data_IF_067244722249
#
_entry.id   IF_067244722249
#
_cell.length_a   1.000
_cell.length_b   1.000
_cell.length_c   1.000
_cell.angle_alpha   90.00
_cell.angle_beta   90.00
_cell.angle_gamma   90.00
#
_symmetry.space_group_name_H-M   'P 1'
#
loop_
_entity.id
_entity.type
_entity.pdbx_description
1 polymer ?
#
# COMPACT_ATOMS: atom_id res chain seq x y z
N UNK A 1 -16.20 -11.87 -25.30
CA UNK A 1 -15.13 -11.95 -24.71
C UNK A 1 -16.29 -12.45 -23.33
N UNK A 2 -15.61 -13.60 -22.79
CA UNK A 2 -16.20 -14.37 -21.60
C UNK A 2 -15.91 -13.78 -20.51
N UNK A 3 -17.39 -13.12 -19.68
CA UNK A 3 -17.39 -12.29 -18.48
C UNK A 3 -16.63 -13.15 -17.47
N UNK A 4 -15.68 -13.38 -16.78
CA UNK A 4 -15.06 -12.95 -15.49
C UNK A 4 -16.07 -13.43 -14.95
N UNK A 5 -15.96 -15.04 -14.21
CA UNK A 5 -16.30 -15.40 -13.20
C UNK A 5 -16.17 -15.35 -11.78
N UNK A 6 -14.66 -14.56 -11.55
CA UNK A 6 -14.04 -14.67 -10.57
C UNK A 6 -14.82 -13.46 -9.55
N UNK A 7 -14.78 -13.92 -8.35
CA UNK A 7 -15.74 -13.25 -6.82
C UNK A 7 -15.07 -12.63 -6.48
N UNK A 8 -15.31 -11.79 -5.36
CA UNK A 8 -14.67 -11.01 -4.37
C UNK A 8 -14.99 -11.92 -3.21
N UNK A 9 -13.97 -12.64 -2.40
CA UNK A 9 -13.58 -13.31 -1.22
C UNK A 9 -15.15 -12.89 -0.50
N UNK A 10 -15.59 -14.38 0.30
CA UNK A 10 -17.16 -14.39 0.97
C UNK A 10 -18.06 -13.54 0.89
N UNK A 11 -18.43 -13.39 -1.22
CA UNK A 11 -19.23 -12.60 -1.73
C UNK A 11 -19.24 -12.91 -3.33
N UNK A 12 -20.81 -12.79 -3.69
CA UNK A 12 -21.49 -13.40 -4.72
C UNK A 12 -20.78 -12.47 -5.71
N UNK A 13 -20.57 -11.21 -5.16
CA UNK A 13 -19.76 -9.99 -6.14
C UNK A 13 -18.97 -10.87 -7.26
N UNK A 14 -18.91 -10.09 -8.43
CA UNK A 14 -17.97 -10.22 -9.59
C UNK A 14 -16.60 -9.18 -9.21
N UNK A 15 -15.66 -9.71 -9.86
CA UNK A 15 -14.67 -8.97 -9.28
C UNK A 15 -14.45 -7.84 -10.37
N UNK A 16 -15.05 -8.01 -11.50
CA UNK A 16 -14.98 -7.67 -12.85
C UNK A 16 -16.55 -6.48 -12.82
N UNK A 17 -17.22 -6.37 -11.70
CA UNK A 17 -18.62 -5.59 -11.68
C UNK A 17 -18.05 -4.84 -10.63
N UNK A 18 -16.68 -4.59 -9.74
CA UNK A 18 -16.42 -3.72 -9.00
C UNK A 18 -16.73 -2.13 -9.23
N UNK A 19 -17.07 -1.26 -8.60
CA UNK A 19 -17.05 0.20 -8.82
C UNK A 19 -16.81 1.10 -7.51
N UNK A 20 -15.82 1.78 -7.70
CA UNK A 20 -15.02 2.81 -6.64
C UNK A 20 -16.15 3.67 -6.39
N UNK A 21 -15.86 4.99 -5.10
CA UNK A 21 -16.28 6.07 -5.01
C UNK A 21 -15.52 6.82 -5.97
N UNK A 22 -15.44 8.06 -6.56
CA UNK A 22 -14.46 8.56 -7.41
C UNK A 22 -14.96 10.31 -7.36
N UNK A 23 -14.32 11.06 -7.88
CA UNK A 23 -15.08 12.43 -7.87
C UNK A 23 -15.20 12.74 -9.55
N UNK A 24 -13.92 12.25 -10.34
CA UNK A 24 -14.11 12.28 -11.63
C UNK A 24 -13.49 10.95 -12.11
N UNK A 25 -14.21 10.78 -13.13
CA UNK A 25 -13.91 9.51 -14.51
C UNK A 25 -12.62 10.11 -15.39
N UNK A 26 -10.73 9.96 -15.30
CA UNK A 26 -10.19 10.42 -16.14
C UNK A 26 -10.12 9.48 -17.66
N UNK A 27 -10.15 7.98 -17.25
CA UNK A 27 -10.53 6.85 -18.04
C UNK A 27 -11.50 6.12 -18.04
N UNK A 28 -12.46 6.14 -19.06
CA UNK A 28 -13.51 4.77 -19.02
C UNK A 28 -13.20 3.95 -19.07
N UNK A 29 -14.02 3.14 -18.47
CA UNK A 29 -13.44 1.38 -18.87
C UNK A 29 -12.93 0.97 -19.90
N UNK A 30 -11.96 1.04 -20.37
CA UNK A 30 -11.40 0.30 -21.93
C UNK A 30 -10.21 -0.33 -21.44
N UNK A 31 -10.31 -1.51 -22.56
CA UNK A 31 -8.79 -2.82 -22.92
C UNK A 31 -7.97 -2.32 -22.95
N UNK A 32 -6.88 -3.01 -22.04
CA UNK A 32 -5.87 -2.65 -21.72
C UNK A 32 -4.97 -2.42 -23.01
N UNK A 33 -5.42 -3.38 -23.76
CA UNK A 33 -4.79 -3.76 -25.43
C UNK A 33 -5.19 -2.31 -26.25
N UNK A 34 -5.74 -1.39 -25.58
CA UNK A 34 -5.80 0.05 -25.86
C UNK A 34 -5.05 1.22 -25.26
N UNK A 35 -4.33 0.50 -24.02
CA UNK A 35 -4.06 1.45 -23.13
C UNK A 35 -2.48 1.53 -23.22
N UNK A 36 -1.61 2.69 -23.88
CA UNK A 36 -0.07 2.70 -23.88
C UNK A 36 0.10 3.09 -21.94
N UNK A 37 0.21 1.62 -21.59
CA UNK A 37 0.48 2.33 -19.68
C UNK A 37 1.90 2.81 -19.37
N UNK A 38 3.04 2.80 -19.79
CA UNK A 38 4.16 3.70 -19.80
C UNK A 38 3.95 5.21 -20.17
N UNK A 39 3.50 5.74 -20.83
CA UNK A 39 2.62 6.62 -21.80
C UNK A 39 1.57 7.67 -20.38
N UNK A 40 0.51 6.69 -19.41
CA UNK A 40 -0.16 6.89 -18.16
C UNK A 40 0.68 7.67 -17.44
N UNK A 41 1.42 6.14 -16.89
CA UNK A 41 2.19 6.83 -15.84
C UNK A 41 3.48 7.69 -15.97
N UNK A 42 3.36 8.10 -17.10
CA UNK A 42 4.76 9.04 -17.06
C UNK A 42 3.85 10.09 -17.39
N UNK A 43 2.19 10.08 -17.68
CA UNK A 43 1.91 11.62 -17.64
C UNK A 43 1.91 12.47 -16.83
N UNK A 44 1.74 12.62 -15.67
CA UNK A 44 1.99 13.44 -14.33
C UNK A 44 3.18 14.30 -14.30
N UNK A 45 4.24 13.16 -14.66
CA UNK A 45 5.64 14.15 -14.94
C UNK A 45 5.68 14.86 -16.12
N UNK A 46 5.42 14.49 -17.23
CA UNK A 46 4.85 15.66 -18.57
C UNK A 46 4.56 17.20 -18.40
N UNK A 47 3.03 16.70 -17.87
CA UNK A 47 2.50 17.47 -18.12
C UNK A 47 1.69 17.72 -16.62
N UNK A 48 1.20 18.60 -16.26
CA UNK A 48 0.44 19.09 -15.04
C UNK A 48 -1.05 18.69 -14.99
N UNK A 49 -1.70 18.54 -16.00
CA UNK A 49 -3.14 17.80 -16.00
C UNK A 49 -2.95 16.35 -15.82
N UNK A 50 -1.97 16.09 -16.14
CA UNK A 50 -1.85 14.55 -14.85
C UNK A 50 -1.21 14.19 -13.67
N UNK A 51 -1.11 15.73 -13.18
CA UNK A 51 -0.77 15.24 -11.50
C UNK A 51 -1.73 15.45 -10.37
N UNK A 52 -2.80 14.40 -11.46
CA UNK A 52 -4.01 13.86 -10.27
C UNK A 52 -3.56 12.93 -8.75
N UNK A 53 -4.76 13.22 -7.88
CA UNK A 53 -4.68 11.67 -7.06
C UNK A 53 -6.01 10.97 -7.67
N UNK A 54 -5.34 9.95 -7.54
CA UNK A 54 -6.66 9.01 -8.05
C UNK A 54 -6.21 7.10 -8.24
N UNK A 55 -6.92 6.33 -8.68
CA UNK A 55 -6.52 5.16 -8.97
C UNK A 55 -6.75 4.89 -10.27
N UNK A 56 -6.69 3.61 -10.28
CA UNK A 56 -6.22 2.94 -11.80
C UNK A 56 -7.07 1.61 -10.80
N UNK A 57 -8.56 0.99 -11.82
CA UNK A 57 -8.93 0.39 -11.26
C UNK A 57 -8.56 -1.01 -12.72
N UNK A 58 -7.42 -2.34 -12.69
CA UNK A 58 -7.58 -2.65 -13.72
C UNK A 58 -8.13 -4.23 -13.25
N UNK A 59 -9.01 -4.46 -14.53
CA UNK A 59 -10.10 -5.91 -14.22
C UNK A 59 -9.78 -6.72 -15.05
N UNK A 60 -8.73 -7.64 -14.17
CA UNK A 60 -7.92 -8.86 -15.18
C UNK A 60 -8.44 -10.02 -14.99
N UNK A 61 -8.93 -11.12 -15.46
CA UNK A 61 -9.56 -12.62 -15.40
C UNK A 61 -9.76 -12.85 -14.30
N UNK A 62 -9.14 -12.72 -13.16
CA UNK A 62 -9.17 -13.48 -12.23
C UNK A 62 -9.15 -12.98 -10.78
N UNK A 63 -8.77 -11.68 -10.98
CA UNK A 63 -8.40 -10.66 -9.62
C UNK A 63 -8.82 -8.99 -10.14
N UNK A 64 -8.92 -7.97 -9.63
CA UNK A 64 -8.70 -6.57 -10.00
C UNK A 64 -8.19 -6.38 -9.00
N UNK A 65 -6.99 -4.99 -9.89
CA UNK A 65 -5.69 -4.63 -9.47
C UNK A 65 -6.30 -3.02 -9.20
N UNK A 66 -5.70 -2.23 -8.09
CA UNK A 66 -6.18 -1.08 -7.81
C UNK A 66 -4.42 -0.62 -7.61
N UNK A 67 -4.26 0.42 -8.34
CA UNK A 67 -2.55 1.36 -8.19
C UNK A 67 -3.47 2.65 -7.94
N UNK A 68 -2.53 3.02 -6.68
CA UNK A 68 -2.98 4.26 -6.39
C UNK A 68 -1.95 5.18 -6.70
N UNK A 69 -2.30 6.35 -6.62
CA UNK A 69 -1.60 7.96 -7.37
C UNK A 69 -1.74 9.17 -6.41
N UNK A 70 -0.56 9.73 -5.82
CA UNK A 70 -0.29 10.84 -5.67
C UNK A 70 0.43 11.64 -6.63
N UNK A 71 -0.62 13.02 -6.75
CA UNK A 71 -0.16 13.89 -8.04
C UNK A 71 0.48 13.79 -9.10
N UNK A 72 -0.37 11.91 -9.45
CA UNK A 72 -0.09 11.62 -11.14
C UNK A 72 1.22 10.59 -10.40
N UNK A 73 1.75 10.06 -9.81
CA UNK A 73 2.97 9.28 -9.00
C UNK A 73 2.16 8.39 -8.80
N UNK A 74 2.53 6.91 -9.09
CA UNK A 74 1.95 5.83 -8.60
C UNK A 74 3.33 5.49 -7.44
N UNK A 75 2.14 5.32 -6.47
CA UNK A 75 2.48 5.10 -4.52
C UNK A 75 2.70 4.50 -3.87
N UNK A 76 1.47 3.42 -4.70
CA UNK A 76 0.93 2.01 -3.80
C UNK A 76 0.37 0.77 -4.81
N UNK A 77 -0.06 -0.04 -4.55
CA UNK A 77 -0.82 -0.78 -5.49
C UNK A 77 -1.23 -2.24 -4.52
N UNK A 78 -2.44 -2.64 -4.69
CA UNK A 78 -3.18 -3.28 -4.30
C UNK A 78 -4.16 -4.52 -5.32
N UNK A 79 -4.05 -5.83 -4.77
CA UNK A 79 -5.04 -7.19 -5.18
C UNK A 79 -6.37 -7.12 -4.94
N UNK A 80 -7.17 -7.25 -5.15
CA UNK A 80 -8.53 -8.34 -5.10
C UNK A 80 -9.33 -9.68 -5.77
N UNK A 81 -8.37 -10.58 -5.20
CA UNK A 81 -8.95 -11.90 -5.55
C UNK A 81 -10.28 -12.91 -4.89
N UNK A 82 -10.07 -14.11 -5.90
CA UNK A 82 -11.40 -15.09 -4.70
C UNK A 82 -11.10 -15.58 -3.10
N UNK A 83 -9.72 -15.46 -3.10
CA UNK A 83 -9.40 -15.75 -2.23
C UNK A 83 -8.52 -14.66 -0.73
N UNK A 84 -8.29 -13.83 -1.26
CA UNK A 84 -9.07 -12.14 -0.02
C UNK A 84 -8.31 -10.83 -1.01
N UNK A 85 -7.83 -10.39 -0.04
CA UNK A 85 -6.91 -8.81 -0.34
C UNK A 85 -5.88 -8.95 -0.25
N UNK A 86 -5.31 -8.03 -1.11
CA UNK A 86 -3.63 -7.70 -0.59
C UNK A 86 -2.93 -6.71 -0.87
N UNK A 87 -2.37 -5.91 -0.23
CA UNK A 87 -1.25 -5.24 -1.05
C UNK A 87 -0.15 -5.68 -1.81
N UNK A 88 0.25 -5.26 -2.75
CA UNK A 88 1.55 -5.67 -3.90
C UNK A 88 2.28 -4.62 -4.25
N UNK A 89 3.21 -5.07 -4.65
CA UNK A 89 4.19 -4.00 -5.29
C UNK A 89 3.85 -2.99 -6.54
N UNK A 90 4.30 -2.09 -6.93
CA UNK A 90 3.65 -1.53 -7.79
C UNK A 90 4.20 -2.20 -9.67
N UNK A 91 5.62 -2.70 -9.24
CA UNK A 91 5.75 -3.94 -10.20
C UNK A 91 5.35 -4.64 -10.37
N UNK A 92 4.62 -5.51 -9.58
CA UNK A 92 3.95 -7.09 -9.88
C UNK A 92 2.97 -6.21 -10.37
N UNK A 93 1.72 -5.58 -9.92
CA UNK A 93 0.39 -5.45 -10.63
C UNK A 93 0.95 -4.91 -11.98
N UNK A 94 1.93 -4.27 -12.66
CA UNK A 94 2.43 -3.93 -13.63
C UNK A 94 2.45 -4.75 -14.42
N UNK A 95 3.24 -6.02 -14.11
CA UNK A 95 3.67 -7.40 -14.65
C UNK A 95 2.59 -8.04 -14.83
N UNK A 96 1.38 -8.26 -14.33
CA UNK A 96 0.16 -8.52 -14.27
C UNK A 96 -0.49 -8.25 -15.45
N UNK A 97 -0.92 -6.38 -15.34
CA UNK A 97 -1.62 -6.08 -15.93
C UNK A 97 -1.28 -6.45 -17.70
N UNK A 98 0.34 -6.14 -17.77
CA UNK A 98 0.80 -6.59 -19.15
C UNK A 98 0.70 -8.01 -19.48
N UNK A 99 0.74 -9.15 -18.38
CA UNK A 99 0.66 -10.44 -18.99
C UNK A 99 -0.99 -10.60 -19.76
N UNK A 100 -1.79 -9.96 -18.85
CA UNK A 100 -3.25 -9.70 -19.45
C UNK A 100 -3.43 -8.85 -20.28
N UNK A 101 -2.99 -8.36 -20.95
CA UNK A 101 -2.92 -7.09 -21.86
C UNK A 101 -4.47 -7.11 -22.55
N UNK A 102 -4.49 -8.76 -23.39
CA UNK A 102 -5.26 -8.71 -24.43
C UNK A 102 -6.79 -9.09 -23.97
N UNK A 103 -6.78 -8.88 -22.46
CA UNK A 103 -7.74 -9.61 -21.89
C UNK A 103 -8.57 -8.57 -20.83
N UNK A 104 -7.38 -8.24 -20.39
CA UNK A 104 -7.74 -6.85 -19.03
C UNK A 104 -8.51 -5.96 -19.35
N UNK A 105 -9.13 -5.06 -18.72
CA UNK A 105 -9.91 -3.00 -18.87
C UNK A 105 -9.19 -3.12 -17.67
N UNK A 106 -9.43 -1.41 -17.73
CA UNK A 106 -8.80 -0.56 -17.13
C UNK A 106 -9.96 0.89 -16.86
N UNK A 107 -9.67 1.01 -15.73
CA UNK A 107 -10.36 2.66 -15.49
C UNK A 107 -9.56 3.37 -14.88
N UNK A 108 -9.43 4.92 -14.90
CA UNK A 108 -8.47 5.57 -13.96
C UNK A 108 -9.33 6.86 -14.15
N UNK A 109 -9.35 6.73 -12.34
CA UNK A 109 -10.60 7.65 -11.50
C UNK A 109 -9.75 8.71 -10.48
N UNK A 110 -10.04 10.02 -10.87
CA UNK A 110 -9.70 11.00 -9.51
C UNK A 110 -10.48 11.00 -8.68
N UNK A 111 -9.64 10.68 -7.05
CA UNK A 111 -10.45 10.64 -6.14
C UNK A 111 -9.43 11.11 -4.69
N UNK A 112 -9.85 11.78 -3.78
CA UNK A 112 -9.57 12.46 -2.57
C UNK A 112 -8.25 11.57 -1.93
N UNK A 113 -7.14 12.11 -1.65
CA UNK A 113 -6.22 11.10 -0.49
C UNK A 113 -6.67 10.46 0.42
N UNK A 114 -7.74 11.20 1.11
CA UNK A 114 -8.07 10.04 2.48
C UNK A 114 -9.42 9.28 1.59
N UNK A 115 -9.77 9.16 1.01
CA UNK A 115 -10.64 8.02 0.07
C UNK A 115 -9.42 6.92 -0.29
N UNK A 116 -8.53 7.50 -0.82
CA UNK A 116 -7.63 6.43 -1.33
C UNK A 116 -6.60 5.35 -0.15
N UNK A 117 -6.77 6.45 0.77
CA UNK A 117 -6.21 6.13 1.67
C UNK A 117 -7.02 4.47 2.62
N UNK A 118 -8.19 5.09 2.56
CA UNK A 118 -9.24 3.68 2.85
C UNK A 118 -9.48 2.77 1.63
N UNK A 119 -9.43 2.73 0.79
CA UNK A 119 -9.15 1.68 -0.68
C UNK A 119 -7.50 1.20 -0.14
N UNK A 120 -7.22 1.69 -0.09
CA UNK A 120 -5.55 1.11 0.09
C UNK A 120 -5.60 0.39 1.46
N UNK A 121 -6.59 0.77 3.06
CA UNK A 121 -6.43 0.30 3.91
C UNK A 121 -7.05 -1.06 3.97
N UNK A 122 -8.50 -1.31 3.18
CA UNK A 122 -9.08 -2.38 3.47
C UNK A 122 -8.46 -3.38 2.30
N UNK A 123 -7.13 -3.65 1.90
CA UNK A 123 -6.57 -4.08 1.25
C UNK A 123 -5.14 -4.46 2.30
N UNK A 124 -4.89 -3.69 3.24
CA UNK A 124 -3.55 -3.47 4.03
C UNK A 124 -3.26 -4.10 5.48
N UNK A 125 -4.60 -4.07 5.84
CA UNK A 125 -5.42 -4.96 7.06
C UNK A 125 -5.74 -5.80 7.23
N UNK A 126 -6.46 -7.16 8.19
CA UNK A 126 -7.44 -7.79 8.28
C UNK A 126 -8.57 -6.61 8.48
N UNK A 127 -9.79 -7.24 7.60
CA UNK A 127 -10.80 -6.54 7.99
C UNK A 127 -11.81 -7.25 8.65
N UNK A 128 -12.67 -6.57 9.56
CA UNK A 128 -13.77 -7.67 10.43
C UNK A 128 -14.78 -7.31 9.34
N UNK A 129 -15.69 -8.42 8.74
CA UNK A 129 -16.62 -8.39 8.44
C UNK A 129 -17.41 -8.66 9.32
N UNK A 130 -18.73 -7.51 9.01
CA UNK A 130 -19.83 -7.58 9.58
C UNK A 130 -21.21 -8.20 8.70
N UNK A 131 -21.82 -8.93 9.60
CA UNK A 131 -23.14 -9.34 9.23
C UNK A 131 -24.24 -8.40 9.25
N UNK A 132 -24.98 -8.34 7.78
CA UNK A 132 -25.86 -6.84 7.40
C UNK A 132 -26.99 -8.01 6.75
N UNK A 133 -28.45 -7.78 8.05
CA UNK A 133 -29.94 -8.00 7.72
C UNK A 133 -30.19 -6.60 6.58
N UNK A 134 -30.52 -7.15 5.30
CA UNK A 134 -31.22 -6.16 4.40
C UNK A 134 -32.70 -5.58 4.29
N UNK A 135 -33.16 -6.32 5.39
CA UNK A 135 -34.67 -6.45 6.17
C UNK A 135 -35.20 -5.25 7.00
N UNK A 136 -33.23 -4.75 7.65
CA UNK A 136 -33.57 -4.53 8.79
C UNK A 136 -32.45 -3.27 8.83
N UNK A 137 -32.21 -2.48 7.67
CA UNK A 137 -31.30 -1.33 7.71
C UNK A 137 -30.71 -0.83 9.09
N UNK A 138 -31.99 0.14 9.39
CA UNK A 138 -31.62 0.91 10.82
C UNK A 138 -31.00 -0.08 12.37
N UNK A 139 -31.42 -0.92 12.29
CA UNK A 139 -30.72 -2.25 13.18
C UNK A 139 -29.61 -2.01 12.86
N UNK A 140 -28.75 -2.09 11.69
CA UNK A 140 -27.63 -2.57 11.30
C UNK A 140 -26.43 -0.84 11.69
N UNK A 141 -27.00 -0.59 11.20
CA UNK A 141 -26.54 1.16 11.58
C UNK A 141 -26.94 2.00 13.28
N UNK A 142 -27.69 1.25 13.92
CA UNK A 142 -27.60 1.65 15.61
C UNK A 142 -27.10 0.60 16.27
N UNK A 143 -26.25 -0.35 15.67
CA UNK A 143 -25.10 -0.96 15.95
C UNK A 143 -23.99 -0.21 16.35
N UNK A 144 -23.73 0.72 15.26
CA UNK A 144 -22.36 1.14 15.68
C UNK A 144 -22.60 2.53 16.38
N UNK A 145 -23.59 3.01 16.72
CA UNK A 145 -24.08 3.89 17.46
C UNK A 145 -23.64 3.19 19.06
N UNK A 146 -24.23 1.96 19.58
CA UNK A 146 -24.12 1.49 20.96
C UNK A 146 -22.77 0.87 21.06
N UNK A 147 -22.49 0.61 19.94
CA UNK A 147 -20.95 -0.24 20.18
C UNK A 147 -19.68 0.61 19.87
N UNK A 148 -20.09 2.43 19.64
CA UNK A 148 -19.15 3.22 19.93
C UNK A 148 -17.92 2.90 18.84
N UNK A 149 -18.40 2.23 17.53
CA UNK A 149 -17.51 1.76 16.66
C UNK A 149 -16.70 3.18 16.04
N UNK A 150 -14.92 2.73 15.96
CA UNK A 150 -14.60 3.88 15.27
C UNK A 150 -13.79 3.23 14.09
N UNK A 151 -13.55 3.94 13.30
CA UNK A 151 -13.11 3.51 11.90
C UNK A 151 -14.03 3.67 10.17
N UNK A 152 -13.67 3.11 9.41
CA UNK A 152 -14.12 2.98 8.59
C UNK A 152 -15.25 1.90 8.04
N UNK A 153 -16.44 1.61 7.95
CA UNK A 153 -17.27 0.54 7.33
C UNK A 153 -17.29 0.83 5.64
N UNK A 154 -16.66 -0.64 5.24
CA UNK A 154 -16.69 -0.66 3.87
C UNK A 154 -18.84 -1.25 3.77
N UNK A 155 -19.07 -0.53 2.68
CA UNK A 155 -20.45 -1.23 2.87
C UNK A 155 -20.70 -1.48 1.22
N UNK A 156 -20.73 -2.09 0.79
CA UNK A 156 -20.92 -2.42 -0.68
C UNK A 156 -22.57 -3.18 -1.29
N UNK A 157 -23.15 -2.57 -2.18
CA UNK A 157 -24.23 -3.49 -2.50
C UNK A 157 -24.62 -3.18 -4.21
N UNK A 158 -24.46 -4.20 -4.56
CA UNK A 158 -24.51 -4.85 -6.25
C UNK A 158 -22.82 -4.26 -6.57
N UNK A 159 -22.30 -4.30 -5.98
CA UNK A 159 -20.66 -4.45 -6.37
C UNK A 159 -20.15 -2.68 -6.25
N UNK A 160 -21.23 -1.68 -6.08
CA UNK A 160 -20.92 -0.71 -5.41
C UNK A 160 -20.96 -0.51 -4.47
N UNK A 161 -19.53 -0.01 -4.21
CA UNK A 161 -18.76 0.40 -2.73
C UNK A 161 -18.73 1.21 -2.06
N UNK A 162 -18.65 1.61 -1.07
CA UNK A 162 -19.38 2.99 -0.50
C UNK A 162 -18.73 2.97 1.16
N UNK A 163 -17.59 3.78 1.54
CA UNK A 163 -16.67 3.97 2.48
C UNK A 163 -17.45 4.99 3.56
N UNK A 164 -17.64 4.86 5.17
CA UNK A 164 -18.37 5.49 5.81
C UNK A 164 -17.43 5.48 6.85
N UNK A 165 -16.90 6.68 7.31
CA UNK A 165 -16.02 7.03 8.65
C UNK A 165 -17.40 7.28 10.22
N UNK A 166 -17.01 6.18 10.84
CA UNK A 166 -17.51 6.56 12.11
C UNK A 166 -16.11 6.88 13.28
N UNK A 167 -16.59 7.62 14.15
CA UNK A 167 -15.81 8.39 15.00
C UNK A 167 -16.58 8.45 16.40
N UNK A 168 -16.48 7.19 17.30
CA UNK A 168 -17.21 7.08 18.91
C UNK A 168 -18.64 6.79 18.76
N UNK A 169 -18.78 5.63 17.32
CA UNK A 169 -20.38 5.39 17.26
C UNK A 169 -20.78 6.47 15.92
N UNK A 170 -20.29 7.20 15.71
CA UNK A 170 -21.28 8.57 15.00
C UNK A 170 -20.55 8.51 13.77
N UNK A 171 -21.70 8.85 12.62
CA UNK A 171 -21.21 9.60 11.38
C UNK A 171 -19.98 10.91 11.33
N UNK A 172 -19.30 10.47 10.61
CA UNK A 172 -17.99 11.78 10.74
C UNK A 172 -18.14 12.14 8.75
N UNK A 173 -17.86 11.36 8.43
CA UNK A 173 -17.85 11.65 7.08
C UNK A 173 -18.17 10.15 5.99
N UNK A 174 -18.15 10.36 4.81
CA UNK A 174 -17.58 9.17 3.76
C UNK A 174 -17.59 9.20 1.79
N UNK A 175 -17.22 8.50 1.41
CA UNK A 175 -17.04 8.76 0.31
C UNK A 175 -17.98 7.30 -0.83
N UNK A 176 -18.91 7.64 -1.49
CA UNK A 176 -19.92 6.84 -1.47
C UNK A 176 -20.05 6.81 -3.56
N UNK A 177 -20.19 5.41 -3.98
CA UNK A 177 -20.39 5.26 -5.32
C UNK A 177 -21.39 5.36 -6.21
N UNK A 178 -21.88 6.28 -6.96
CA UNK A 178 -22.91 6.67 -7.15
C UNK A 178 -24.26 7.17 -6.62
N UNK A 179 -23.51 8.48 -5.90
CA UNK A 179 -24.40 9.03 -4.43
C UNK A 179 -24.70 10.45 -5.57
N UNK A 180 -26.52 10.39 -5.85
CA UNK A 180 -26.68 11.67 -6.54
C UNK A 180 -26.49 12.72 -6.05
N UNK A 181 -25.50 14.07 -6.19
CA UNK A 181 -25.31 15.38 -5.15
C UNK A 181 -26.18 15.60 -4.47
N UNK A 182 -28.12 15.74 -4.91
CA UNK A 182 -28.99 16.78 -4.33
C UNK A 182 -29.75 15.05 -3.48
N UNK A 183 -28.80 13.96 -3.07
CA UNK A 183 -29.56 13.06 -2.29
C UNK A 183 -28.83 13.52 -1.14
N UNK A 184 -29.65 13.17 0.18
CA UNK A 184 -28.60 13.25 1.35
C UNK A 184 -28.21 12.36 1.69
N UNK A 185 -26.79 12.14 2.56
CA UNK A 185 -26.09 10.74 2.89
C UNK A 185 -27.06 9.43 3.64
N UNK A 186 -27.63 9.61 4.58
CA UNK A 186 -28.14 9.06 5.19
C UNK A 186 -29.36 8.14 4.13
N UNK A 187 -30.38 9.05 3.43
CA UNK A 187 -31.52 8.76 2.47
C UNK A 187 -30.73 7.54 1.00
N UNK A 188 -29.64 7.98 1.16
CA UNK A 188 -28.80 7.10 0.00
C UNK A 188 -28.15 5.90 0.60
N UNK A 189 -27.71 5.83 1.83
CA UNK A 189 -27.50 4.74 2.63
C UNK A 189 -28.70 3.75 2.61
N UNK A 190 -29.76 4.56 3.43
CA UNK A 190 -30.84 3.29 3.18
C UNK A 190 -31.49 2.88 1.95
N UNK A 191 -31.18 3.58 0.93
CA UNK A 191 -31.73 3.39 -0.36
C UNK A 191 -30.10 1.82 -0.94
N UNK A 192 -29.37 1.95 -0.42
CA UNK A 192 -28.62 0.65 -0.83
C UNK A 192 -29.07 -0.78 -0.27
N UNK A 193 -30.03 -0.87 0.70
CA UNK A 193 -30.69 -2.08 1.14
C UNK A 193 -31.81 -2.42 0.67
N UNK A 194 -32.82 -1.07 -0.34
CA UNK A 194 -33.55 -1.31 -1.36
C UNK A 194 -33.87 -2.42 -2.05
N UNK A 195 -34.73 -3.54 -2.42
CA UNK A 195 -34.79 -3.80 -3.64
C UNK A 195 -34.88 -2.99 -4.83
N UNK A 196 -34.13 -4.02 -5.74
CA UNK A 196 -34.47 -3.23 -6.98
C UNK A 196 -35.24 -3.22 -7.63
N UNK A 197 -36.35 -2.16 -8.38
CA UNK A 197 -37.05 -1.98 -9.51
C UNK A 197 -37.87 -3.63 -9.79
N UNK A 198 -37.16 -4.56 -9.48
CA UNK A 198 -37.63 -5.47 -10.32
C UNK A 198 -37.85 -6.37 -9.14
N UNK A 199 -37.97 -6.23 -8.12
CA UNK A 199 -37.88 -7.05 -6.60
C UNK A 199 -36.64 -7.44 -5.77
N UNK A 200 -35.45 -7.82 -6.67
CA UNK A 200 -34.74 -8.19 -6.33
C UNK A 200 -33.84 -7.60 -5.25
N UNK A 201 -33.64 -8.12 -4.19
CA UNK A 201 -32.93 -8.08 -2.79
C UNK A 201 -31.40 -7.61 -3.11
N UNK A 202 -30.73 -6.16 -2.83
CA UNK A 202 -29.52 -6.35 -3.31
C UNK A 202 -28.80 -7.05 -2.19
N UNK A 203 -27.67 -7.23 -3.17
CA UNK A 203 -26.41 -8.28 -2.65
C UNK A 203 -25.58 -7.20 -2.00
N UNK A 204 -25.49 -7.69 -0.25
CA UNK A 204 -24.63 -6.69 0.11
C UNK A 204 -23.80 -7.61 1.00
N UNK A 205 -22.54 -6.78 1.16
CA UNK A 205 -21.62 -6.99 1.77
C UNK A 205 -20.76 -6.11 2.84
N UNK A 206 -20.51 -5.96 3.79
CA UNK A 206 -20.29 -5.38 4.58
C UNK A 206 -18.77 -5.38 5.85
N UNK A 207 -18.12 -4.68 5.55
CA UNK A 207 -16.45 -5.18 6.63
C UNK A 207 -16.06 -3.81 7.18
N UNK A 208 -15.54 -3.91 8.48
CA UNK A 208 -15.13 -2.88 9.69
C UNK A 208 -13.76 -2.61 9.17
N UNK A 209 -12.24 -1.47 9.45
CA UNK A 209 -11.23 -1.69 9.08
C UNK A 209 -10.83 0.09 9.86
N UNK A 210 -9.81 -0.13 10.91
CA UNK A 210 -9.34 1.13 11.44
C UNK A 210 -9.08 1.99 10.49
N UNK A 211 -9.26 3.60 10.57
CA UNK A 211 -9.11 4.71 9.89
C UNK A 211 -7.67 5.05 9.73
N UNK A 212 -7.67 5.15 8.54
CA UNK A 212 -5.86 5.91 8.09
C UNK A 212 -6.36 7.07 7.65
N UNK A 213 -5.36 8.54 7.63
CA UNK A 213 -5.54 9.55 7.35
C UNK A 213 -4.60 9.75 5.79
N UNK A 214 -4.08 8.90 5.73
CA UNK A 214 -2.64 9.20 4.67
C UNK A 214 -2.51 7.77 4.04
N UNK A 215 -2.45 7.84 2.97
CA UNK A 215 -1.87 6.84 1.81
C UNK A 215 -0.14 6.75 2.06
N UNK A 216 0.44 5.64 2.50
CA UNK A 216 1.88 5.48 2.34
C UNK A 216 1.99 5.28 0.54
N UNK A 217 3.27 5.37 1.19
CA UNK A 217 4.23 5.31 -0.38
C UNK A 217 5.02 4.27 -0.10
N UNK A 218 4.94 3.42 -1.80
CA UNK A 218 6.06 2.43 -1.51
C UNK A 218 7.23 2.99 -1.79
N UNK A 219 8.27 2.74 -1.17
CA UNK A 219 9.55 2.90 -1.46
C UNK A 219 10.38 2.53 -3.06
N UNK A 220 11.02 3.84 -3.86
CA UNK A 220 11.45 3.40 -5.23
C UNK A 220 12.18 2.31 -5.24
N UNK A 221 12.56 1.73 -6.17
CA UNK A 221 13.68 0.45 -6.65
C UNK A 221 14.81 1.60 -6.30
N UNK A 222 14.98 2.98 -6.77
CA UNK A 222 16.30 3.20 -6.66
C UNK A 222 16.97 3.42 -4.95
N UNK A 223 15.91 3.77 -4.66
CA UNK A 223 15.86 3.96 -2.83
C UNK A 223 16.55 2.65 -1.83
N UNK A 224 15.38 1.48 -2.59
CA UNK A 224 15.50 0.50 -1.73
C UNK A 224 17.21 -0.45 -2.60
N UNK A 225 17.71 -0.23 -3.33
CA UNK A 225 19.11 -0.50 -3.83
C UNK A 225 20.28 0.31 -3.19
N UNK A 226 19.83 1.25 -3.11
CA UNK A 226 20.84 2.31 -2.06
C UNK A 226 20.91 1.97 -0.99
N UNK A 227 20.20 1.58 -0.25
CA UNK A 227 19.92 1.07 1.09
C UNK A 227 20.70 -0.24 1.42
N UNK A 228 20.58 -0.89 0.51
CA UNK A 228 21.13 -2.44 0.01
C UNK A 228 22.93 -2.15 -0.24
N UNK A 229 22.99 -1.52 -1.49
CA UNK A 229 24.43 -0.89 -1.10
C UNK A 229 24.84 -0.60 0.07
N UNK A 230 24.39 0.39 0.56
CA UNK A 230 24.95 0.65 2.02
C UNK A 230 25.26 0.03 2.97
N UNK A 231 23.94 -1.42 3.38
CA UNK A 231 24.46 -2.07 4.27
C UNK A 231 25.60 -3.14 3.74
N UNK A 232 25.66 -3.41 2.70
CA UNK A 232 27.14 -4.07 2.06
C UNK A 232 27.99 -3.86 2.49
N UNK A 233 27.93 -2.10 1.93
CA UNK A 233 29.52 -1.44 2.40
C UNK A 233 29.69 -1.09 3.74
N UNK A 234 28.69 -1.01 4.51
CA UNK A 234 29.01 -1.31 5.91
C UNK A 234 29.76 -2.75 6.34
N UNK A 235 29.37 -3.61 5.52
CA UNK A 235 29.70 -5.01 5.82
C UNK A 235 31.18 -4.96 5.59
N UNK A 236 31.71 -4.47 4.23
CA UNK A 236 32.98 -4.80 4.19
C UNK A 236 33.97 -3.71 4.16
N UNK A 237 33.89 -2.61 5.19
CA UNK A 237 34.58 -2.09 6.09
C UNK A 237 34.11 -2.39 7.36
N UNK A 238 33.77 -3.19 7.38
CA UNK A 238 33.96 -4.10 9.03
C UNK A 238 34.78 -5.29 8.83
N UNK A 239 34.66 -5.93 7.62
CA UNK A 239 35.58 -7.06 6.97
C UNK A 239 36.91 -6.72 6.62
N UNK A 240 37.01 -5.58 6.66
CA UNK A 240 38.62 -5.12 6.36
C UNK A 240 38.99 -4.92 8.17
N UNK A 241 38.55 -4.35 8.88
CA UNK A 241 38.99 -4.44 10.28
C UNK A 241 38.58 -6.21 11.57
N UNK A 242 38.25 -6.80 10.36
CA UNK A 242 38.11 -8.58 11.21
C UNK A 242 37.65 -9.33 10.00
N UNK A 243 38.59 -9.82 9.05
CA UNK A 243 38.81 -10.11 8.23
C UNK A 243 38.46 -11.77 7.96
N UNK A 244 37.18 -11.92 7.56
CA UNK A 244 36.47 -13.36 7.48
C UNK A 244 35.12 -13.34 8.27
N UNK A 245 34.85 -12.53 9.29
CA UNK A 245 34.07 -12.48 10.13
C UNK A 245 32.66 -11.62 9.81
N UNK A 246 33.09 -10.75 8.83
CA UNK A 246 32.05 -9.74 8.87
C UNK A 246 30.39 -9.84 8.15
N UNK A 247 30.67 -10.98 7.76
CA UNK A 247 29.10 -11.62 7.26
C UNK A 247 28.88 -12.40 8.09
N UNK A 248 29.38 -13.09 8.79
CA UNK A 248 28.49 -13.97 9.68
C UNK A 248 27.86 -12.91 10.87
N UNK A 249 28.84 -12.02 11.11
CA UNK A 249 28.30 -10.87 12.07
C UNK A 249 26.85 -9.95 11.89
N UNK A 250 27.34 -10.02 10.48
CA UNK A 250 26.04 -9.02 9.61
C UNK A 250 24.68 -9.81 9.40
N UNK A 251 24.84 -11.09 9.66
CA UNK A 251 23.70 -12.21 9.42
C UNK A 251 23.14 -12.08 10.63
N UNK A 252 24.26 -12.93 11.52
CA UNK A 252 23.34 -12.63 13.32
C UNK A 252 23.09 -11.67 13.60
N UNK A 253 22.81 -10.40 13.68
CA UNK A 253 21.95 -9.22 13.84
C UNK A 253 21.25 -9.21 12.87
N UNK A 254 21.14 -9.10 11.25
CA UNK A 254 20.03 -9.35 10.48
C UNK A 254 18.66 -10.50 11.31
N UNK A 255 19.73 -11.85 11.40
CA UNK A 255 18.39 -12.32 11.76
C UNK A 255 17.64 -12.18 13.18
N UNK A 256 18.63 -11.34 14.15
CA UNK A 256 18.39 -10.67 15.60
C UNK A 256 17.16 -9.60 15.77
N UNK A 257 17.40 -8.94 14.50
CA UNK A 257 16.20 -7.62 14.31
C UNK A 257 14.95 -8.19 13.05
N UNK A 258 14.95 -8.79 12.69
CA UNK A 258 14.35 -9.79 11.47
C UNK A 258 12.66 -9.26 12.18
N UNK A 259 12.24 -10.21 13.33
CA UNK A 259 10.74 -9.64 13.65
C UNK A 259 9.93 -8.17 13.88
N UNK A 260 11.11 -7.22 14.34
CA UNK A 260 10.74 -5.87 14.53
C UNK A 260 11.41 -5.21 13.07
N UNK A 261 11.93 -5.58 12.11
CA UNK A 261 12.30 -4.85 11.07
C UNK A 261 12.20 -5.53 9.72
N UNK A 262 11.37 -6.59 9.38
CA UNK A 262 11.16 -6.63 8.18
C UNK A 262 12.32 -6.75 6.93
N UNK A 263 11.87 -4.84 6.65
CA UNK A 263 12.99 -4.59 5.83
C UNK A 263 14.34 -4.75 5.80
N UNK A 264 14.70 -5.41 6.58
CA UNK A 264 16.42 -5.93 7.21
C UNK A 264 16.25 -7.21 5.88
N UNK A 265 15.19 -8.42 5.43
CA UNK A 265 15.28 -9.11 4.55
C UNK A 265 15.88 -8.74 3.04
N UNK A 266 15.19 -7.63 2.77
CA UNK A 266 15.48 -6.54 1.40
C UNK A 266 17.20 -6.49 1.51
N UNK A 267 17.27 -5.75 2.57
CA UNK A 267 18.77 -5.37 2.70
C UNK A 267 19.68 -6.18 2.65
N UNK A 268 19.40 -7.48 3.61
CA UNK A 268 20.70 -8.19 3.77
C UNK A 268 20.05 -9.29 2.51
N UNK A 269 19.82 -9.34 1.36
CA UNK A 269 19.61 -10.06 0.83
C UNK A 269 20.65 -9.88 -0.17
N UNK A 270 21.98 -11.17 -0.75
CA UNK A 270 22.70 -11.06 -1.31
C UNK A 270 23.20 -10.47 -2.76
N UNK A 271 24.15 -9.90 -2.61
CA UNK A 271 24.83 -9.26 -3.76
C UNK A 271 24.40 -10.00 -5.20
N UNK A 272 24.38 -9.93 -5.59
CA UNK A 272 24.51 -10.24 -7.58
C UNK A 272 23.20 -10.93 -7.69
N UNK A 273 22.25 -11.08 -6.38
CA UNK A 273 20.72 -12.04 -6.76
C UNK A 273 19.82 -10.54 -7.18
N UNK A 274 18.34 -10.98 -8.08
CA UNK A 274 17.12 -10.19 -7.68
C UNK A 274 17.09 -9.42 -6.67
N UNK A 275 16.84 -8.20 -6.32
CA UNK A 275 16.24 -7.77 -5.13
C UNK A 275 14.82 -8.18 -5.13
N UNK A 276 14.59 -8.81 -3.44
CA UNK A 276 13.62 -9.78 -3.38
C UNK A 276 11.78 -8.11 -3.39
N UNK A 277 11.34 -8.61 -3.98
CA UNK A 277 9.71 -7.48 -4.51
C UNK A 277 9.36 -7.67 -3.21
N UNK A 278 9.55 -6.35 -2.78
CA UNK A 278 8.37 -6.13 -1.68
C UNK A 278 7.58 -4.74 -1.44
N UNK A 279 6.95 -4.62 -0.43
CA UNK A 279 5.97 -4.06 -0.17
C UNK A 279 6.37 -3.23 0.86
N UNK A 280 7.36 -1.96 0.97
CA UNK A 280 8.43 -1.41 1.85
C UNK A 280 8.12 0.21 1.94
N UNK A 281 8.01 0.87 2.87
CA UNK A 281 8.14 2.17 3.00
C UNK A 281 9.52 2.94 3.78
N UNK A 282 9.97 4.02 2.85
CA UNK A 282 11.12 4.50 2.61
C UNK A 282 11.21 4.52 4.19
N UNK A 283 10.52 4.82 5.10
CA UNK A 283 11.22 5.21 6.65
C UNK A 283 11.75 4.10 7.31
N UNK A 284 10.67 2.78 7.18
CA UNK A 284 11.17 1.28 7.52
C UNK A 284 12.59 0.53 6.63
N UNK A 285 12.86 1.18 5.63
CA UNK A 285 14.38 1.35 5.24
C UNK A 285 15.46 1.51 6.18
N UNK A 286 14.96 2.71 5.96
CA UNK A 286 15.63 3.91 6.83
C UNK A 286 16.09 3.38 8.42
N UNK A 287 14.88 2.83 9.48
CA UNK A 287 14.60 2.26 10.42
C UNK A 287 15.93 1.04 10.36
N UNK A 288 15.67 0.06 9.65
CA UNK A 288 16.11 -1.27 9.67
C UNK A 288 17.44 -1.03 9.53
N UNK A 289 17.50 0.12 8.26
CA UNK A 289 19.48 0.30 8.13
C UNK A 289 19.68 0.48 9.45
N UNK A 290 19.37 1.57 9.85
CA UNK A 290 19.84 2.47 11.10
C UNK A 290 19.81 1.03 12.37
N UNK A 291 18.88 0.77 13.27
CA UNK A 291 18.88 -0.26 14.00
C UNK A 291 20.08 -1.09 14.39
N UNK A 292 19.88 -2.06 12.53
CA UNK A 292 20.75 -2.77 12.27
C UNK A 292 22.44 -2.78 12.10
N UNK A 293 22.63 -1.19 11.88
CA UNK A 293 23.84 -0.57 11.94
C UNK A 293 24.53 -0.45 13.44
N UNK A 294 23.46 -0.20 13.82
CA UNK A 294 24.06 0.21 15.99
C UNK A 294 24.35 -0.86 16.08
N UNK A 295 23.30 -1.95 16.22
CA UNK A 295 23.88 -3.11 16.90
C UNK A 295 24.72 -4.01 16.55
N UNK A 296 25.25 -3.84 15.03
CA UNK A 296 26.70 -4.73 14.49
C UNK A 296 27.59 -3.60 14.94
N UNK A 297 27.64 -2.42 14.89
CA UNK A 297 28.76 -1.25 15.11
C UNK A 297 29.15 -1.46 17.02
N UNK A 298 27.97 -1.27 17.35
CA UNK A 298 28.35 -1.47 18.88
C UNK A 298 28.79 -3.11 19.41
N UNK A 299 29.09 -4.14 18.93
CA UNK A 299 29.78 -4.97 18.23
C UNK A 299 30.95 -5.29 18.26
N UNK A 300 31.18 -4.13 17.00
CA UNK A 300 32.33 -3.98 16.56
C UNK A 300 33.39 -2.72 17.97
N UNK A 301 32.61 -2.25 18.29
CA UNK A 301 33.33 -0.48 19.30
C UNK A 301 33.37 -1.29 20.43
N UNK A 302 33.13 -2.73 21.10
CA UNK A 302 33.29 -3.33 22.00
C UNK A 302 34.51 -4.02 22.27
N UNK A 303 34.60 -4.75 20.67
CA UNK A 303 35.87 -5.48 20.61
C UNK A 303 37.27 -4.04 20.43
N UNK A 304 37.04 -2.93 19.62
CA UNK A 304 37.92 -2.26 19.23
C UNK A 304 37.26 -0.79 19.09
N UNK A 305 37.33 0.03 20.62
CA UNK A 305 37.24 1.29 20.37
C UNK A 305 37.25 2.69 19.17
N UNK A 306 36.38 3.12 18.87
CA UNK A 306 36.66 3.76 17.68
C UNK A 306 36.74 3.72 16.16
N UNK A 307 36.27 2.30 15.87
CA UNK A 307 36.53 1.92 14.94
C UNK A 307 34.99 2.09 13.94
N UNK A 308 34.00 1.92 14.97
CA UNK A 308 32.11 2.65 14.18
C UNK A 308 32.33 3.74 13.71
N UNK A 309 32.52 4.76 14.57
CA UNK A 309 32.72 5.80 13.59
C UNK A 309 33.53 6.05 12.11
N UNK A 310 34.26 5.16 12.15
CA UNK A 310 35.20 5.43 11.06
C UNK A 310 34.94 4.39 10.17
N UNK A 311 34.17 3.30 10.33
CA UNK A 311 33.34 2.49 9.10
C UNK A 311 32.26 3.39 8.94
N UNK A 312 31.48 4.08 9.48
CA UNK A 312 30.09 5.07 9.33
C UNK A 312 31.14 5.87 8.46
N UNK A 313 32.20 6.65 8.82
CA UNK A 313 32.34 7.90 7.80
C UNK A 313 32.84 6.94 6.16
N UNK A 314 33.82 6.28 6.28
CA UNK A 314 34.24 5.30 4.93
C UNK A 314 32.77 5.22 4.25
N UNK A 315 32.18 3.62 4.95
CA UNK A 315 30.93 3.48 4.05
C UNK A 315 29.87 4.34 3.62
N UNK A 316 29.78 5.27 4.69
CA UNK A 316 28.07 6.20 4.19
C UNK A 316 28.60 7.51 3.09
N UNK A 317 30.18 7.45 2.95
CA UNK A 317 30.67 8.67 2.07
C UNK A 317 29.77 9.09 1.05
N UNK A 318 29.78 8.67 0.33
CA UNK A 318 29.22 9.05 -0.66
C UNK A 318 27.06 9.29 -0.92
N UNK A 319 27.05 8.81 0.24
CA UNK A 319 25.27 8.76 0.20
C UNK A 319 25.47 9.86 1.56
N UNK A 320 26.37 10.31 1.85
CA UNK A 320 26.43 11.15 3.13
C UNK A 320 24.99 12.42 3.21
N UNK A 321 24.99 13.19 2.44
CA UNK A 321 23.65 14.13 2.63
C UNK A 321 22.43 13.59 1.97
N UNK A 322 21.58 12.16 1.90
CA UNK A 322 21.00 11.70 1.62
C UNK A 322 20.52 11.20 3.05
N UNK A 323 21.67 10.11 3.52
CA UNK A 323 21.60 9.90 5.20
C UNK A 323 21.13 10.99 6.08
N UNK A 324 21.75 11.84 6.06
CA UNK A 324 21.69 13.15 6.77
C UNK A 324 20.29 13.87 7.09
N UNK A 325 19.66 13.57 5.93
CA UNK A 325 18.27 14.23 5.47
C UNK A 325 17.37 12.68 6.26
N UNK A 326 18.12 12.10 5.86
CA UNK A 326 17.14 10.89 6.62
C UNK A 326 17.31 10.89 8.09
N UNK A 327 18.03 11.90 8.62
CA UNK A 327 18.55 11.47 10.27
C UNK A 327 18.65 10.31 10.49
N UNK A 328 19.84 9.68 9.59
CA UNK A 328 20.29 8.41 10.31
C UNK A 328 21.37 8.49 11.06
N UNK A 329 22.76 9.48 10.66
CA UNK A 329 23.77 9.57 11.85
C UNK A 329 23.14 10.51 13.41
N UNK A 330 22.21 10.80 13.28
CA UNK A 330 21.33 11.30 14.59
C UNK A 330 20.78 10.26 15.59
N UNK A 331 20.80 9.17 15.01
CA UNK A 331 20.76 8.26 15.68
C UNK A 331 21.19 7.29 15.96
N UNK A 332 22.73 7.54 15.61
CA UNK A 332 23.69 6.63 15.77
C UNK A 332 24.56 7.08 17.07
N UNK A 333 25.05 6.82 18.25
CA UNK A 333 25.85 7.33 19.43
C UNK A 333 26.82 8.05 18.85
N UNK A 334 28.06 7.80 17.68
CA UNK A 334 29.23 8.04 17.09
C UNK A 334 28.69 9.22 16.49
N UNK A 335 29.48 10.45 16.54
CA UNK A 335 29.63 11.52 15.83
C UNK A 335 30.29 11.12 14.62
N UNK A 336 29.73 11.47 13.60
CA UNK A 336 30.62 11.82 12.08
C UNK A 336 31.08 13.08 12.03
N UNK A 337 32.42 13.34 11.59
CA UNK A 337 32.59 14.35 11.06
C UNK A 337 33.64 14.15 9.36
N UNK A 338 33.26 14.83 8.79
CA UNK A 338 33.00 14.58 7.08
C UNK A 338 34.51 15.74 6.51
#
# INVERSE_FOLDING_TARGET
>A
MRASTARLMNSPVRLADLTFPQVNRLIHRTRLAFIHLDNLFAFGKRDRDGRVDGFITAYLPDECLLLFFRKGEAVNAASLHTTGRQVITITEALNRMRAEVERGELAYSAAPMEQLAWMYQSCAVPVEMRTVDASHPGAFFAGFARDKTSGILELMSNAHVSYVRFDAGRYHSGYFCDKPEVMAIPKFLESQFHAAAGGQTPVLTSAVFPYVADLPQQAPNALINTYRELYWRIVDEVDKEFPGEAKRRAQKVSTGIVDSHKAITILSAPRGTDTPDSVVQPEELSNALTDWSLQLLEGVEVMMPGTAPKILREATREHRYVLQSAGYYGRLPWPVSW
#
